data_IF_641553193126
#
_entry.id   IF_641553193126
#
_cell.length_a   1.000
_cell.length_b   1.000
_cell.length_c   1.000
_cell.angle_alpha   90.00
_cell.angle_beta   90.00
_cell.angle_gamma   90.00
#
_symmetry.space_group_name_H-M   'P 1'
#
loop_
_entity.id
_entity.type
_entity.pdbx_description
1 polymer ?
#
# COMPACT_ATOMS: atom_id res chain seq x y z
N UNK A 1 -4.64 -16.65 8.93
CA UNK A 1 -4.51 -15.71 7.67
C UNK A 1 -3.55 -14.58 8.33
N UNK A 2 -3.11 -13.66 7.61
CA UNK A 2 -2.47 -12.34 8.25
C UNK A 2 -3.02 -11.39 7.58
N UNK A 3 -3.34 -10.02 8.50
CA UNK A 3 -3.94 -8.83 7.47
C UNK A 3 -2.69 -8.13 7.91
N UNK A 4 -2.71 -6.91 6.47
CA UNK A 4 -1.93 -5.93 6.54
C UNK A 4 -2.70 -4.64 6.31
N UNK A 5 -2.67 -3.27 6.44
CA UNK A 5 -3.12 -2.03 6.52
C UNK A 5 -1.95 -1.46 5.11
N UNK A 6 -2.49 -0.95 4.29
CA UNK A 6 -2.30 -0.16 2.94
C UNK A 6 -2.59 0.68 3.06
N UNK A 7 -2.01 2.32 3.28
CA UNK A 7 -2.56 3.16 3.58
C UNK A 7 -1.70 3.90 1.91
N UNK A 8 -3.07 4.29 1.29
CA UNK A 8 -2.81 5.20 -0.23
C UNK A 8 -2.94 6.36 -0.10
N UNK A 9 -2.06 7.25 -0.35
CA UNK A 9 -2.18 8.86 0.26
C UNK A 9 -1.64 9.37 -1.26
N UNK A 10 -2.76 10.00 -1.68
CA UNK A 10 -2.37 11.38 -2.76
C UNK A 10 -1.90 12.36 -2.77
N UNK A 11 -0.83 12.94 -3.40
CA UNK A 11 0.01 13.54 -3.55
C UNK A 11 0.02 15.05 -4.98
N UNK A 12 -0.98 15.26 -4.34
CA UNK A 12 -0.71 16.37 -5.80
C UNK A 12 -0.82 15.86 -7.24
N UNK A 13 -0.13 14.84 -7.66
CA UNK A 13 0.03 14.31 -8.72
C UNK A 13 0.01 12.64 -9.37
N UNK A 14 0.42 12.27 -7.81
CA UNK A 14 0.08 10.61 -7.78
C UNK A 14 0.04 9.81 -6.26
N UNK A 15 0.08 8.73 -6.08
CA UNK A 15 -0.45 7.66 -5.01
C UNK A 15 0.58 7.52 -4.58
N UNK A 16 0.86 7.22 -2.84
CA UNK A 16 1.78 6.64 -2.89
C UNK A 16 1.50 5.66 -1.53
N UNK A 17 2.04 4.85 -1.33
CA UNK A 17 1.74 3.60 -0.37
C UNK A 17 2.33 4.17 1.41
N UNK A 18 1.92 4.22 2.20
CA UNK A 18 2.61 4.25 3.49
C UNK A 18 1.90 2.88 4.50
N UNK A 19 3.23 2.21 4.99
CA UNK A 19 3.21 0.98 5.49
C UNK A 19 3.70 1.07 6.47
N UNK A 20 3.12 0.57 8.05
CA UNK A 20 4.05 0.04 9.08
C UNK A 20 5.28 -1.06 8.89
N UNK A 21 5.99 -1.48 9.94
CA UNK A 21 6.38 -2.44 9.90
C UNK A 21 5.65 -4.01 10.33
N UNK A 22 6.03 -5.13 9.48
CA UNK A 22 7.08 -5.63 8.80
C UNK A 22 7.33 -4.71 7.07
N UNK A 23 6.46 -4.31 6.57
CA UNK A 23 6.20 -4.32 5.24
C UNK A 23 7.17 -3.30 4.79
N UNK A 24 7.25 -1.98 5.55
CA UNK A 24 8.22 -0.81 4.58
C UNK A 24 8.26 -0.65 3.36
N UNK A 25 7.09 -0.88 2.93
CA UNK A 25 6.47 -0.81 1.18
C UNK A 25 6.67 0.85 0.75
N UNK A 26 7.44 1.01 -0.05
CA UNK A 26 7.52 2.33 -0.75
C UNK A 26 7.24 2.38 -2.34
N UNK A 27 6.35 2.65 -2.70
CA UNK A 27 5.95 2.61 -3.88
C UNK A 27 4.83 3.59 -4.22
N UNK A 28 5.09 4.31 -5.97
CA UNK A 28 3.92 5.25 -6.51
C UNK A 28 3.55 4.85 -7.71
N UNK A 29 2.52 5.47 -7.78
CA UNK A 29 1.55 5.74 -9.06
C UNK A 29 1.04 6.52 -9.57
N UNK A 30 0.40 7.31 -10.67
CA UNK A 30 -0.45 8.00 -10.96
C UNK A 30 -1.47 7.32 -11.10
N UNK A 31 -1.45 6.15 -11.22
CA UNK A 31 -2.86 5.49 -11.17
C UNK A 31 -2.98 4.39 -10.06
N UNK A 32 -4.20 4.64 -9.28
CA UNK A 32 -4.50 3.80 -8.33
C UNK A 32 -4.94 2.64 -8.12
N UNK A 33 -5.13 2.09 -9.19
CA UNK A 33 -5.69 0.78 -9.55
C UNK A 33 -4.08 0.15 -9.72
N UNK A 34 -3.59 0.51 -10.85
CA UNK A 34 -2.09 0.08 -10.66
C UNK A 34 -1.13 -0.17 -9.58
N UNK A 35 -1.37 0.99 -9.00
CA UNK A 35 -0.93 0.62 -7.64
C UNK A 35 -1.26 -0.21 -6.75
N UNK A 36 -2.64 -0.71 -6.21
CA UNK A 36 -3.07 -1.63 -5.96
C UNK A 36 -2.25 -3.15 -6.37
N UNK A 37 -2.67 -3.17 -7.91
CA UNK A 37 -2.01 -4.31 -8.45
C UNK A 37 -0.30 -4.60 -8.17
N UNK A 38 0.30 -3.49 -8.08
CA UNK A 38 1.82 -3.58 -7.86
C UNK A 38 2.12 -3.90 -6.05
N UNK A 39 1.22 -3.40 -5.60
CA UNK A 39 1.04 -3.78 -3.72
C UNK A 39 0.83 -5.32 -3.46
N UNK A 40 -0.17 -5.69 -4.61
CA UNK A 40 -0.52 -7.07 -4.26
C UNK A 40 0.39 -8.11 -4.56
N UNK A 41 1.21 -8.21 -5.83
CA UNK A 41 2.60 -8.55 -5.89
C UNK A 41 3.97 -8.29 -5.08
N UNK A 42 4.11 -7.09 -4.73
CA UNK A 42 5.11 -6.88 -3.82
C UNK A 42 4.87 -7.20 -2.23
N UNK A 43 3.91 -7.08 -1.66
CA UNK A 43 3.99 -7.84 -0.27
C UNK A 43 3.99 -9.15 0.12
N UNK A 44 3.16 -10.18 -0.54
CA UNK A 44 3.76 -11.36 -0.15
C UNK A 44 5.51 -11.59 -0.29
N UNK A 45 5.89 -11.36 -1.14
CA UNK A 45 7.75 -11.28 -1.21
C UNK A 45 8.62 -10.40 -0.07
N UNK A 46 7.65 -9.67 0.29
CA UNK A 46 8.69 -8.55 1.61
C UNK A 46 8.17 -9.29 2.79
N UNK A 47 7.04 -9.93 2.82
CA UNK A 47 6.31 -10.75 4.48
C UNK A 47 7.37 -12.18 4.45
N UNK A 48 7.49 -12.65 2.85
CA UNK A 48 8.00 -13.81 3.45
C UNK A 48 9.88 -13.20 3.37
N UNK A 49 10.39 -12.25 2.87
CA UNK A 49 11.53 -12.14 3.26
C UNK A 49 11.70 -11.33 4.78
N UNK A 50 11.11 -10.61 5.32
CA UNK A 50 11.02 -9.73 6.72
C UNK A 50 10.35 -10.99 7.80
N UNK A 51 9.39 -12.01 7.55
CA UNK A 51 9.42 -12.59 8.56
C UNK A 51 9.10 -14.13 8.62
N UNK A 52 9.56 -14.58 7.05
CA UNK A 52 9.59 -16.14 7.01
C UNK A 52 7.94 -16.52 6.94
N UNK A 53 7.19 -15.60 6.92
CA UNK A 53 5.31 -16.24 6.60
C UNK A 53 5.52 -16.46 5.07
N UNK A 54 4.43 -17.46 4.96
CA UNK A 54 4.16 -17.60 3.57
C UNK A 54 3.09 -18.58 3.15
N UNK A 55 2.07 -17.85 4.33
CA UNK A 55 0.82 -18.32 4.31
C UNK A 55 -0.15 -17.32 3.73
N UNK A 56 -1.28 -17.40 4.05
CA UNK A 56 -2.52 -16.47 3.74
C UNK A 56 -2.68 -14.90 3.97
N UNK A 57 -2.71 -14.18 2.95
CA UNK A 57 -2.78 -12.55 3.54
C UNK A 57 -3.84 -12.05 3.35
N UNK A 58 -4.29 -11.20 4.33
CA UNK A 58 -5.65 -10.08 3.23
C UNK A 58 -4.98 -8.84 3.54
N UNK A 59 -4.89 -8.36 2.98
CA UNK A 59 -4.78 -6.64 2.77
C UNK A 59 -6.19 -5.70 2.56
N UNK A 60 -5.57 -4.46 3.54
CA UNK A 60 -7.01 -3.59 3.49
C UNK A 60 -6.23 -2.18 3.15
N UNK A 61 -7.08 -1.85 1.96
CA UNK A 61 -6.53 -0.87 1.58
C UNK A 61 -7.42 0.44 2.16
N UNK A 62 -6.69 1.78 2.82
CA UNK A 62 -7.40 2.80 3.19
C UNK A 62 -6.53 4.14 2.31
N UNK A 63 -7.25 4.66 1.95
CA UNK A 63 -7.36 5.93 0.89
C UNK A 63 -7.94 7.37 1.65
N UNK A 64 -6.83 8.18 1.27
CA UNK A 64 -6.17 9.01 1.72
C UNK A 64 -6.15 10.37 1.15
N UNK A 65 -6.92 11.19 0.66
CA UNK A 65 -7.32 12.20 -0.28
C UNK A 65 -7.45 13.60 -0.01
N UNK A 66 -6.52 15.00 0.38
CA UNK A 66 -6.84 16.13 0.83
C UNK A 66 -7.31 16.73 -0.30
N UNK A 67 -8.56 17.91 -0.53
CA UNK A 67 -8.63 18.78 -1.69
C UNK A 67 -8.94 19.95 -0.57
N UNK A 68 -8.02 21.00 -0.99
CA UNK A 68 -7.72 22.47 -0.94
C UNK A 68 -8.85 23.15 -1.53
N UNK A 69 -10.27 23.64 -0.86
CA UNK A 69 -10.59 24.71 -1.30
C UNK A 69 -10.93 26.38 -1.12
N UNK A 70 -10.68 26.86 -2.00
CA UNK A 70 -10.75 28.22 -1.87
C UNK A 70 -12.50 28.37 -2.02
N UNK A 71 -12.91 29.37 -1.53
CA UNK A 71 -14.02 29.74 -1.24
C UNK A 71 -14.28 31.12 -1.08
#
# INVERSE_FOLDING_TARGET
MRTYTIRMIWDNDYWHTSTDSPLCLTLNSESYDELVERVKIAVPEMIELNTGYSGNIQLVFVSERTEKLAV
#
